data_IF_753792990440
#
_entry.id   IF_753792990440
#
_cell.length_a   1.000
_cell.length_b   1.000
_cell.length_c   1.000
_cell.angle_alpha   90.00
_cell.angle_beta   90.00
_cell.angle_gamma   90.00
#
_symmetry.space_group_name_H-M   'P 1'
#
loop_
_entity.id
_entity.type
_entity.pdbx_description
1 polymer ?
#
# COMPACT_ATOMS: atom_id res chain seq x y z
N UNK A 1 -14.43 2.16 -11.48
CA UNK A 1 -14.20 1.69 -10.25
C UNK A 1 -13.62 0.63 -10.54
N UNK A 2 -12.86 0.30 -9.58
CA UNK A 2 -12.22 -1.63 -9.84
C UNK A 2 -12.50 -2.55 -8.80
N UNK A 3 -12.92 -1.87 -7.51
CA UNK A 3 -13.24 -2.93 -6.47
C UNK A 3 -14.31 -1.91 -5.73
N UNK A 4 -15.38 -2.70 -5.54
CA UNK A 4 -16.66 -2.34 -4.35
C UNK A 4 -16.69 -3.14 -3.50
N UNK A 5 -16.67 -2.91 -2.11
CA UNK A 5 -16.92 -3.50 -1.09
C UNK A 5 -17.99 -3.33 -0.10
N UNK A 6 -19.37 -4.09 -0.49
CA UNK A 6 -20.57 -3.64 0.28
C UNK A 6 -20.69 -4.93 1.44
N UNK A 7 -21.14 -3.89 2.65
CA UNK A 7 -21.62 -4.95 4.25
C UNK A 7 -20.32 -6.10 4.50
N UNK A 8 -19.38 -6.17 3.89
CA UNK A 8 -18.08 -7.36 4.52
C UNK A 8 -18.19 -7.35 6.02
N UNK A 9 -18.03 -8.56 5.88
CA UNK A 9 -17.82 -9.19 7.42
C UNK A 9 -16.33 -10.18 7.22
N UNK A 10 -15.76 -10.21 7.82
CA UNK A 10 -15.17 -11.47 8.38
C UNK A 10 -14.57 -11.64 9.45
N UNK A 11 -14.76 -13.27 9.51
CA UNK A 11 -14.66 -13.92 10.59
C UNK A 11 -13.45 -14.90 11.37
N UNK A 12 -12.78 -15.18 12.26
CA UNK A 12 -12.06 -15.83 12.75
C UNK A 12 -12.59 -17.14 13.47
N UNK A 13 -13.19 -17.99 13.41
CA UNK A 13 -13.89 -18.87 14.38
C UNK A 13 -14.96 -17.93 14.80
N UNK A 14 -15.00 -17.41 15.91
CA UNK A 14 -16.06 -17.03 16.70
C UNK A 14 -16.23 -15.60 16.73
N UNK A 15 -14.60 -15.21 16.18
CA UNK A 15 -14.36 -13.37 16.60
C UNK A 15 -14.60 -13.19 15.20
N UNK A 16 -15.55 -11.63 15.55
CA UNK A 16 -15.35 -10.87 14.05
C UNK A 16 -14.61 -10.35 14.10
N UNK A 17 -13.80 -9.98 12.83
CA UNK A 17 -12.68 -9.06 12.79
C UNK A 17 -12.99 -7.81 12.21
N UNK A 18 -13.89 -7.86 11.17
CA UNK A 18 -14.64 -6.98 10.30
C UNK A 18 -15.97 -7.25 10.02
N UNK A 19 -16.29 -5.77 10.62
CA UNK A 19 -18.19 -6.08 10.12
C UNK A 19 -18.12 -4.42 9.38
N UNK A 20 -19.35 -5.29 8.47
CA UNK A 20 -20.32 -3.95 7.68
C UNK A 20 -19.41 -3.39 6.89
N UNK A 21 -18.34 -3.88 6.27
CA UNK A 21 -16.90 -2.82 5.66
C UNK A 21 -17.83 -2.21 4.54
N UNK A 22 -17.79 -1.03 4.25
CA UNK A 22 -18.01 -0.96 3.05
C UNK A 22 -17.18 0.27 2.30
N UNK A 23 -16.18 -0.07 1.14
CA UNK A 23 -15.22 0.42 0.08
C UNK A 23 -15.78 0.63 -1.04
N UNK A 24 -14.87 1.44 -1.87
CA UNK A 24 -14.97 1.50 -3.25
C UNK A 24 -13.44 2.04 -3.66
N UNK A 25 -12.65 0.95 -4.66
CA UNK A 25 -11.14 2.04 -4.94
C UNK A 25 -11.77 2.14 -6.49
N UNK A 26 -10.69 3.62 -7.32
CA UNK A 26 -11.19 3.98 -8.17
C UNK A 26 -9.62 3.85 -8.68
N UNK A 27 -9.47 3.99 -10.64
CA UNK A 27 -7.90 3.91 -10.83
C UNK A 27 -7.23 5.47 -10.91
N UNK A 28 -5.94 4.83 -10.30
CA UNK A 28 -5.15 6.29 -10.11
C UNK A 28 -5.75 6.78 -8.58
N UNK A 29 -6.09 6.69 -7.94
CA UNK A 29 -6.08 6.62 -6.68
C UNK A 29 -5.27 6.16 -5.42
N UNK A 30 -4.83 6.84 -4.63
CA UNK A 30 -4.04 6.50 -3.37
C UNK A 30 -5.18 6.74 -2.29
N UNK A 31 -5.49 5.80 -2.31
CA UNK A 31 -6.18 5.32 -0.84
C UNK A 31 -5.51 4.71 0.32
N UNK A 32 -5.19 5.12 1.83
CA UNK A 32 -4.35 4.88 2.75
C UNK A 32 -5.13 4.41 4.18
N UNK A 33 -5.05 2.87 4.28
CA UNK A 33 -5.72 2.72 5.63
C UNK A 33 -4.66 2.85 6.73
N UNK A 34 -5.34 3.16 7.56
CA UNK A 34 -5.49 3.66 9.03
C UNK A 34 -5.64 2.71 10.46
N UNK A 35 -5.07 2.76 11.30
CA UNK A 35 -5.56 2.36 12.64
C UNK A 35 -4.78 1.01 13.32
N UNK A 36 -5.13 1.14 14.61
CA UNK A 36 -4.38 0.56 15.46
C UNK A 36 -3.75 -0.58 15.01
N UNK A 37 -3.19 -1.52 15.83
CA UNK A 37 -2.58 -2.87 15.70
C UNK A 37 -3.86 -3.85 15.89
N UNK A 38 -4.33 -4.81 14.99
CA UNK A 38 -5.46 -5.53 15.08
C UNK A 38 -6.34 -5.39 15.22
N UNK A 39 -6.61 -3.81 14.43
CA UNK A 39 -8.37 -3.91 13.90
C UNK A 39 -8.41 -4.16 12.28
N UNK A 40 -7.69 -5.17 11.85
CA UNK A 40 -8.09 -5.86 10.68
C UNK A 40 -7.26 -5.49 9.78
N UNK A 41 -6.74 -4.12 9.30
CA UNK A 41 -6.02 -3.94 7.94
C UNK A 41 -5.92 -4.80 7.09
N UNK A 42 -4.85 -5.97 7.64
CA UNK A 42 -4.19 -6.97 6.95
C UNK A 42 -5.45 -8.28 6.40
N UNK A 43 -6.77 -7.76 7.63
CA UNK A 43 -7.35 -9.05 6.75
C UNK A 43 -8.64 -8.88 5.92
N UNK A 44 -8.64 -7.42 6.12
CA UNK A 44 -8.83 -6.85 4.93
C UNK A 44 -8.24 -7.01 2.99
N UNK A 45 -7.23 -6.66 3.40
CA UNK A 45 -6.29 -7.03 2.38
C UNK A 45 -6.38 -8.60 1.54
N UNK A 46 -6.26 -9.52 2.55
CA UNK A 46 -6.40 -10.85 3.17
C UNK A 46 -8.19 -11.22 2.01
N UNK A 47 -9.43 -10.32 2.16
CA UNK A 47 -10.05 -11.09 2.16
C UNK A 47 -10.50 -10.18 -0.09
N UNK A 48 -9.50 -9.19 -0.03
CA UNK A 48 -9.63 -8.48 -1.03
C UNK A 48 -9.09 -9.65 -2.30
N UNK A 49 -7.65 -10.19 -1.93
CA UNK A 49 -7.42 -10.54 -2.79
C UNK A 49 -7.71 -12.83 -2.71
N UNK A 50 -8.97 -12.94 -1.78
CA UNK A 50 -9.45 -13.57 -1.98
C UNK A 50 -8.41 -14.84 -1.44
N UNK A 51 -7.76 -14.68 -0.01
CA UNK A 51 -7.15 -15.27 0.64
C UNK A 51 -7.43 -15.82 1.75
N UNK A 52 -8.92 -15.18 1.91
CA UNK A 52 -9.21 -16.07 3.47
C UNK A 52 -11.01 -16.02 3.18
N UNK A 53 -12.09 -16.48 3.45
CA UNK A 53 -13.42 -16.30 2.75
C UNK A 53 -13.70 -15.37 3.89
N UNK A 54 -15.02 -14.77 2.87
CA UNK A 54 -15.96 -13.67 3.49
C UNK A 54 -16.92 -14.64 4.25
N UNK A 55 -17.46 -13.81 5.65
CA UNK A 55 -18.49 -14.47 5.93
C UNK A 55 -20.00 -13.75 5.90
N UNK A 56 -20.19 -12.51 5.13
CA UNK A 56 -20.65 -11.54 4.57
C UNK A 56 -20.74 -10.96 4.14
N UNK A 57 -21.68 -10.27 3.50
CA UNK A 57 -21.45 -9.52 2.19
C UNK A 57 -20.66 -9.62 0.70
N UNK A 58 -20.08 -8.97 -0.07
CA UNK A 58 -19.84 -9.28 -1.16
C UNK A 58 -18.60 -7.94 -1.52
N UNK A 59 -17.42 -8.52 -2.38
CA UNK A 59 -16.58 -7.98 -2.83
C UNK A 59 -17.09 -8.40 -4.39
N UNK A 60 -17.09 -6.83 -4.86
CA UNK A 60 -17.30 -7.20 -6.37
C UNK A 60 -15.49 -6.30 -7.06
N UNK A 61 -15.23 -7.01 -8.29
CA UNK A 61 -14.11 -6.80 -9.21
C UNK A 61 -14.17 -6.24 -10.33
N UNK A 62 -14.08 -5.57 -11.01
CA UNK A 62 -13.51 -5.41 -12.05
C UNK A 62 -13.02 -7.14 -13.34
N UNK A 63 -13.74 -7.27 -13.98
CA UNK A 63 -13.17 -8.56 -14.61
C UNK A 63 -12.04 -8.80 -15.02
N UNK A 64 -11.21 -9.78 -14.83
CA UNK A 64 -9.52 -9.66 -14.84
C UNK A 64 -9.18 -8.46 -14.47
N UNK A 65 -9.09 -8.23 -13.12
CA UNK A 65 -8.15 -7.40 -12.47
C UNK A 65 -7.15 -7.83 -11.83
N UNK A 66 -6.24 -7.09 -12.05
CA UNK A 66 -4.74 -8.01 -12.12
C UNK A 66 -4.43 -7.30 -11.11
N UNK A 67 -4.37 -7.64 -9.73
CA UNK A 67 -3.93 -7.08 -8.33
C UNK A 67 -2.50 -7.83 -8.03
N UNK A 68 -1.51 -6.64 -7.65
CA UNK A 68 -0.41 -6.53 -7.24
C UNK A 68 -0.47 -6.69 -5.41
N UNK A 69 0.42 -7.43 -5.01
CA UNK A 69 0.20 -7.77 -3.72
C UNK A 69 1.66 -7.44 -3.06
N UNK A 70 1.94 -6.42 -1.79
CA UNK A 70 3.77 -6.64 -1.10
C UNK A 70 2.70 -6.76 0.34
N UNK A 71 3.28 -7.75 0.99
CA UNK A 71 2.83 -8.35 2.22
C UNK A 71 3.50 -7.79 3.36
N UNK A 72 3.25 -7.48 4.62
CA UNK A 72 3.53 -6.91 5.63
C UNK A 72 5.49 -7.52 5.95
N UNK A 73 5.16 -9.14 5.54
CA UNK A 73 6.21 -10.18 5.75
C UNK A 73 5.71 -11.21 5.12
N UNK A 74 7.08 -11.64 4.51
CA UNK A 74 7.23 -12.91 3.15
C UNK A 74 7.68 -13.98 4.56
N UNK A 75 7.03 -15.25 4.89
CA UNK A 75 7.85 -16.15 5.74
C UNK A 75 8.52 -16.91 4.55
N UNK A 76 9.34 -17.16 4.05
CA UNK A 76 10.34 -18.57 3.82
C UNK A 76 10.97 -19.24 4.33
N UNK A 77 10.74 -20.82 4.16
CA UNK A 77 11.30 -21.39 4.81
C UNK A 77 12.90 -21.36 4.73
N UNK A 78 13.52 -21.33 5.85
CA UNK A 78 15.39 -21.10 6.08
C UNK A 78 15.99 -22.54 5.19
N UNK A 79 15.56 -23.61 5.13
CA UNK A 79 15.72 -24.62 4.55
C UNK A 79 15.40 -24.17 2.69
N UNK A 80 14.26 -23.69 2.15
CA UNK A 80 14.69 -23.51 1.00
C UNK A 80 14.93 -22.91 0.54
N UNK A 81 16.13 -23.18 -0.75
CA UNK A 81 17.50 -22.63 -1.53
C UNK A 81 16.49 -22.15 -2.85
N UNK A 82 15.74 -20.75 -2.37
CA UNK A 82 15.50 -20.32 -3.61
C UNK A 82 16.05 -18.69 -3.90
N UNK A 83 16.49 -18.66 -4.81
CA UNK A 83 17.17 -17.19 -5.43
C UNK A 83 16.01 -16.34 -5.65
N UNK A 84 16.18 -15.21 -5.41
CA UNK A 84 15.47 -13.57 -6.18
C UNK A 84 15.05 -13.97 -7.33
N UNK A 85 15.92 -14.77 -8.70
CA UNK A 85 15.66 -14.55 -9.98
C UNK A 85 14.48 -15.80 -10.11
N UNK A 86 14.58 -16.76 -9.05
CA UNK A 86 13.70 -17.89 -9.50
C UNK A 86 12.59 -17.49 -8.65
N UNK A 87 12.18 -17.27 -7.54
CA UNK A 87 11.14 -16.23 -6.48
C UNK A 87 10.41 -15.26 -7.61
N UNK A 88 10.96 -14.38 -7.92
CA UNK A 88 9.95 -13.57 -9.18
C UNK A 88 10.02 -14.87 -10.57
N UNK A 89 10.13 -15.01 -10.94
CA UNK A 89 10.11 -16.34 -12.15
C UNK A 89 8.57 -16.87 -11.91
N UNK A 90 8.51 -17.31 -10.33
CA UNK A 90 7.45 -18.04 -10.32
C UNK A 90 6.17 -17.35 -10.08
N UNK A 91 6.05 -15.57 -10.33
CA UNK A 91 4.89 -15.14 -10.23
C UNK A 91 4.75 -14.88 -11.98
N UNK A 92 5.72 -15.24 -12.45
CA UNK A 92 5.27 -14.55 -14.13
C UNK A 92 5.87 -15.27 -15.13
N UNK A 93 4.78 -16.10 -15.75
CA UNK A 93 5.31 -16.91 -16.67
C UNK A 93 6.46 -16.89 -18.15
N UNK A 94 5.95 -15.52 -18.46
CA UNK A 94 6.77 -14.99 -19.57
C UNK A 94 8.28 -13.52 -18.74
N UNK A 95 9.03 -14.06 -17.82
CA UNK A 95 9.84 -13.28 -17.17
C UNK A 95 10.72 -12.24 -18.40
N UNK A 96 11.20 -13.26 -18.70
CA UNK A 96 12.66 -12.58 -19.61
C UNK A 96 11.89 -10.86 -19.97
N UNK A 97 10.12 -10.98 -20.55
CA UNK A 97 9.93 -9.87 -21.49
C UNK A 97 9.67 -8.45 -20.39
N UNK A 98 9.70 -9.20 -19.49
CA UNK A 98 9.47 -7.65 -17.97
C UNK A 98 10.80 -7.71 -17.49
N UNK A 99 11.75 -8.46 -17.70
CA UNK A 99 13.51 -8.33 -17.26
C UNK A 99 13.58 -6.92 -17.02
N UNK A 100 13.90 -6.15 -18.09
CA UNK A 100 14.54 -4.69 -17.85
C UNK A 100 13.85 -3.96 -16.76
N UNK A 101 12.06 -4.01 -16.85
CA UNK A 101 11.36 -3.46 -15.95
C UNK A 101 12.15 -3.66 -14.62
N UNK A 102 11.88 -5.45 -14.26
CA UNK A 102 12.43 -5.44 -13.06
C UNK A 102 13.86 -5.31 -12.75
N UNK A 103 14.53 -5.11 -13.52
CA UNK A 103 16.52 -4.67 -13.30
C UNK A 103 16.26 -3.42 -12.64
N UNK A 104 15.40 -2.31 -13.42
CA UNK A 104 14.90 -0.84 -12.52
C UNK A 104 14.47 -0.90 -11.46
N UNK A 105 13.93 -1.78 -11.13
CA UNK A 105 12.63 -1.89 -9.94
C UNK A 105 14.20 -2.39 -8.77
N UNK A 106 14.88 -3.43 -9.45
CA UNK A 106 15.75 -3.92 -8.09
C UNK A 106 16.70 -3.07 -8.05
N UNK A 107 17.23 -2.50 -8.80
CA UNK A 107 18.48 -1.58 -9.22
C UNK A 107 20.42 -2.02 -9.33
N UNK A 108 19.95 -3.31 -9.08
CA UNK A 108 21.43 -4.06 -9.58
C UNK A 108 20.93 -5.98 -9.92
N UNK A 109 21.36 -5.88 -11.12
CA UNK A 109 21.49 -7.68 -11.29
C UNK A 109 22.11 -8.71 -10.97
N UNK A 110 23.00 -8.28 -9.63
CA UNK A 110 23.34 -9.32 -8.81
C UNK A 110 22.73 -9.67 -7.58
N UNK A 111 21.69 -9.03 -7.42
CA UNK A 111 20.84 -9.09 -6.90
C UNK A 111 19.67 -10.39 -7.20
N UNK A 112 19.42 -10.43 -8.30
CA UNK A 112 19.00 -11.79 -8.94
C UNK A 112 19.84 -13.18 -8.49
N UNK A 113 21.05 -13.05 -8.70
CA UNK A 113 21.42 -14.26 -7.60
C UNK A 113 21.77 -14.97 -6.03
N UNK A 114 21.27 -13.90 -5.48
CA UNK A 114 21.03 -13.97 -4.36
C UNK A 114 19.86 -14.79 -3.30
N UNK A 115 20.34 -15.53 -2.23
CA UNK A 115 19.38 -16.59 -1.58
C UNK A 115 18.95 -15.45 -1.40
N UNK A 116 17.17 -15.95 -1.16
CA UNK A 116 15.58 -14.52 -0.64
C UNK A 116 16.49 -14.92 1.04
N UNK A 117 16.28 -15.74 1.66
CA UNK A 117 16.79 -15.93 2.60
C UNK A 117 17.99 -14.83 3.48
N UNK A 118 18.73 -14.26 2.49
CA UNK A 118 19.85 -13.73 2.74
C UNK A 118 19.82 -11.93 2.56
N UNK A 119 18.85 -12.04 1.68
CA UNK A 119 18.17 -10.36 1.50
C UNK A 119 18.14 -9.53 2.73
N UNK A 120 19.18 -8.02 2.79
CA UNK A 120 18.22 -7.10 3.47
C UNK A 120 16.37 -6.67 3.55
N UNK A 121 16.37 -6.52 4.87
CA UNK A 121 15.39 -5.79 4.81
C UNK A 121 14.75 -4.63 3.48
N UNK A 122 15.78 -3.80 2.92
CA UNK A 122 15.58 -2.61 1.87
C UNK A 122 15.38 -4.12 0.65
N UNK A 123 16.25 -4.75 0.55
CA UNK A 123 16.29 -5.76 -0.87
C UNK A 123 15.42 -6.34 -0.78
N UNK A 124 14.59 -6.98 -0.02
CA UNK A 124 13.91 -7.58 0.37
C UNK A 124 12.25 -7.02 -0.21
N UNK A 125 12.30 -5.79 0.46
CA UNK A 125 10.94 -4.88 0.02
C UNK A 125 10.77 -4.40 -1.41
N UNK A 126 12.40 -4.37 -2.13
CA UNK A 126 12.72 -4.18 -3.47
C UNK A 126 12.15 -5.14 -4.44
N UNK A 127 12.58 -6.62 -3.97
CA UNK A 127 11.93 -8.04 -4.64
C UNK A 127 10.58 -7.92 -4.28
N UNK A 128 10.04 -7.77 -3.32
CA UNK A 128 8.58 -7.97 -3.30
C UNK A 128 7.58 -6.91 -4.01
N UNK A 129 8.21 -5.64 -4.32
CA UNK A 129 7.43 -4.74 -4.88
C UNK A 129 7.77 -5.35 -6.87
N UNK A 130 8.59 -5.24 -6.80
CA UNK A 130 9.06 -5.92 -8.33
C UNK A 130 8.46 -7.11 -8.60
N UNK A 131 7.66 -8.38 -7.34
CA UNK A 131 7.14 -9.05 -7.81
C UNK A 131 5.82 -8.98 -8.24
N UNK A 132 5.26 -7.76 -7.21
CA UNK A 132 4.00 -7.52 -7.43
C UNK A 132 3.64 -6.87 -8.61
N UNK A 133 4.38 -6.12 -9.49
CA UNK A 133 4.66 -5.33 -10.31
C UNK A 133 4.70 -5.90 -11.25
N UNK A 134 5.77 -7.25 -11.33
CA UNK A 134 5.51 -8.17 -12.60
C UNK A 134 4.63 -8.50 -13.61
N UNK A 135 3.28 -8.48 -13.30
CA UNK A 135 1.82 -8.42 -14.63
C UNK A 135 1.20 -7.14 -14.89
N UNK A 136 2.02 -6.41 -14.06
CA UNK A 136 1.29 -4.68 -14.71
C UNK A 136 -0.23 -4.99 -14.01
N UNK A 137 0.34 -4.73 -12.70
CA UNK A 137 -0.81 -4.69 -12.02
C UNK A 137 -2.29 -3.02 -11.86
N UNK A 138 -3.59 -3.67 -11.95
CA UNK A 138 -4.64 -2.33 -11.81
C UNK A 138 -4.92 -1.64 -10.62
N UNK A 139 -4.48 -2.93 -9.46
CA UNK A 139 -4.37 -2.16 -8.24
C UNK A 139 -2.87 -2.52 -7.50
N UNK A 140 -2.31 -2.17 -6.88
CA UNK A 140 -1.15 -2.36 -5.73
C UNK A 140 -1.57 -2.44 -3.62
N UNK A 141 -1.38 -3.74 -3.64
CA UNK A 141 -1.94 -3.36 -2.38
C UNK A 141 -0.47 -3.64 -1.66
N UNK A 142 -0.67 -2.46 -0.76
CA UNK A 142 0.82 -2.39 0.15
C UNK A 142 0.69 -2.37 1.37
N UNK A 143 1.07 -3.53 2.31
CA UNK A 143 0.67 -4.11 3.79
C UNK A 143 1.93 -3.57 4.66
N UNK A 144 2.10 -2.68 4.63
CA UNK A 144 3.12 -2.22 5.85
C UNK A 144 4.36 -1.90 5.21
N UNK A 145 4.34 -1.52 3.84
CA UNK A 145 5.54 -2.32 2.41
C UNK A 145 7.22 -1.53 3.20
N UNK A 146 6.82 -0.62 3.80
CA UNK A 146 8.22 -0.02 4.73
C UNK A 146 8.67 -0.21 5.90
N UNK A 147 8.21 -1.13 6.42
CA UNK A 147 8.58 -1.36 7.44
C UNK A 147 10.04 -2.27 7.38
N UNK A 148 11.12 -1.48 8.28
CA UNK A 148 12.56 -1.89 8.04
C UNK A 148 13.02 -1.07 7.41
N UNK A 149 12.85 -0.09 6.24
CA UNK A 149 13.55 1.10 5.90
C UNK A 149 13.90 2.15 6.90
N UNK A 150 14.90 2.44 6.81
CA UNK A 150 15.28 3.94 6.83
C UNK A 150 14.41 5.07 6.25
N UNK A 151 14.91 6.57 7.02
CA UNK A 151 14.14 7.22 6.34
C UNK A 151 14.42 7.89 4.95
N UNK A 152 15.76 7.61 4.62
CA UNK A 152 15.66 7.88 3.06
C UNK A 152 15.04 6.74 2.28
N UNK A 153 15.44 5.57 2.46
CA UNK A 153 14.90 4.58 2.13
C UNK A 153 12.88 4.49 1.78
N UNK A 154 12.20 4.82 3.10
CA UNK A 154 10.63 5.54 2.73
C UNK A 154 10.81 5.80 1.83
N UNK A 155 11.68 7.39 1.85
CA UNK A 155 11.00 8.46 1.11
C UNK A 155 11.02 8.05 -0.70
N UNK A 156 12.36 7.27 -0.93
CA UNK A 156 12.93 6.95 -1.93
C UNK A 156 11.32 5.89 -2.80
N UNK A 157 11.13 4.96 -1.74
CA UNK A 157 9.97 3.58 -2.05
C UNK A 157 8.59 4.63 -2.34
N UNK A 158 8.22 5.84 -1.79
CA UNK A 158 7.00 6.40 -2.11
C UNK A 158 7.19 7.00 -3.14
N UNK A 159 8.10 7.86 -3.39
CA UNK A 159 8.31 8.59 -4.98
C UNK A 159 8.88 7.15 -6.12
N UNK A 160 9.32 6.16 -5.53
CA UNK A 160 8.36 4.75 -6.90
C UNK A 160 6.72 4.56 -6.95
N UNK A 161 6.15 4.70 -5.46
CA UNK A 161 4.66 4.42 -6.04
C UNK A 161 4.09 5.21 -6.58
N UNK A 162 4.58 6.80 -6.27
CA UNK A 162 3.94 7.77 -7.25
C UNK A 162 4.23 7.63 -8.36
N UNK A 163 5.48 7.52 -8.74
CA UNK A 163 5.93 7.25 -10.10
C UNK A 163 4.83 6.20 -10.85
N UNK A 164 4.77 4.98 -10.42
CA UNK A 164 4.02 3.94 -10.74
C UNK A 164 2.72 3.79 -10.86
N UNK A 165 2.14 5.06 -9.92
CA UNK A 165 0.66 5.47 -10.02
C UNK A 165 1.04 6.58 -11.33
N UNK A 166 1.27 7.74 -11.23
CA UNK A 166 1.22 8.35 -12.40
C UNK A 166 1.71 7.44 -14.02
N UNK A 167 2.21 6.82 -14.12
CA UNK A 167 2.50 6.31 -15.20
C UNK A 167 1.94 5.11 -15.93
N UNK A 168 0.76 4.51 -14.71
CA UNK A 168 0.09 3.13 -15.44
C UNK A 168 -1.46 3.60 -15.03
N UNK A 169 -1.46 4.40 -14.06
CA UNK A 169 -2.63 4.83 -13.72
C UNK A 169 -3.30 3.50 -13.06
N UNK A 170 -2.09 3.07 -12.02
CA UNK A 170 -2.87 2.42 -11.15
C UNK A 170 -3.10 2.26 -9.40
N UNK A 171 -4.45 2.63 -9.28
CA UNK A 171 -4.85 2.16 -7.95
C UNK A 171 -3.86 1.96 -6.61
N UNK A 172 -3.44 2.66 -5.81
CA UNK A 172 -2.77 2.42 -4.64
C UNK A 172 -3.27 1.97 -3.50
N UNK A 173 -3.62 0.58 -2.93
CA UNK A 173 -4.38 0.73 -1.47
C UNK A 173 -3.38 0.49 -0.74
N UNK A 174 -2.93 1.16 0.06
CA UNK A 174 -2.16 1.02 1.31
C UNK A 174 -2.33 1.18 2.72
N UNK A 175 -1.56 0.36 3.47
CA UNK A 175 -1.64 0.16 5.19
C UNK A 175 -0.26 1.22 5.64
N UNK A 176 -0.35 2.30 6.39
CA UNK A 176 0.71 2.82 6.88
C UNK A 176 0.47 2.93 8.26
N UNK A 177 1.43 3.72 8.98
CA UNK A 177 1.48 4.14 10.63
C UNK A 177 2.21 5.78 10.03
N UNK A 178 2.74 5.56 8.63
CA UNK A 178 3.60 7.37 8.62
C UNK A 178 2.54 8.27 8.21
N UNK A 179 2.16 8.60 9.17
CA UNK A 179 1.45 9.97 8.67
C UNK A 179 2.09 11.08 8.21
N UNK A 180 3.46 11.38 7.94
CA UNK A 180 3.76 12.36 6.92
C UNK A 180 3.62 12.01 5.51
N UNK A 181 3.73 11.04 5.60
CA UNK A 181 3.45 9.38 3.87
C UNK A 181 1.96 10.05 4.11
N UNK A 182 0.88 9.67 4.78
CA UNK A 182 -0.36 9.32 4.63
C UNK A 182 -0.49 10.88 4.01
N UNK A 183 -0.69 12.12 4.75
CA UNK A 183 -0.63 13.06 4.73
C UNK A 183 0.12 13.79 3.20
N UNK A 184 0.76 13.23 2.77
CA UNK A 184 1.66 13.63 1.32
C UNK A 184 1.06 13.43 0.20
N UNK A 185 0.81 11.61 0.75
CA UNK A 185 1.02 11.27 -0.90
C UNK A 185 -0.54 10.77 -1.21
N UNK A 186 -1.91 10.42 -0.16
CA UNK A 186 -2.93 9.91 -0.18
C UNK A 186 -3.53 10.99 -1.03
N UNK A 187 -5.00 10.47 -1.84
CA UNK A 187 -6.26 11.01 -2.12
C UNK A 187 -7.00 10.91 -0.95
N UNK A 188 -6.99 9.79 -0.04
CA UNK A 188 -8.23 9.57 0.85
C UNK A 188 -7.41 8.79 1.51
N UNK A 189 -7.77 8.96 3.26
CA UNK A 189 -7.59 8.12 4.10
C UNK A 189 -8.76 7.44 4.80
N UNK A 190 -8.77 6.20 5.30
CA UNK A 190 -9.86 5.19 6.09
C UNK A 190 -9.07 4.90 7.33
N UNK A 191 -10.19 5.07 8.29
CA UNK A 191 -9.80 4.90 9.50
C UNK A 191 -10.39 3.12 10.01
N UNK A 192 -9.78 2.18 10.08
CA UNK A 192 -9.99 0.81 10.34
C UNK A 192 -10.23 0.80 11.61
N UNK A 193 -11.06 -0.19 12.36
CA UNK A 193 -11.29 -0.21 13.64
C UNK A 193 -12.14 -1.42 13.94
N UNK A 194 -12.31 -2.61 13.24
CA UNK A 194 -13.28 -3.69 12.84
C UNK A 194 -14.31 -3.05 12.23
N UNK A 195 -14.24 -1.86 12.03
CA UNK A 195 -15.28 -1.43 10.44
C UNK A 195 -14.74 0.04 10.37
N UNK A 196 -15.13 0.63 9.42
CA UNK A 196 -14.58 1.79 8.85
C UNK A 196 -14.97 3.46 10.02
N UNK A 197 -14.15 3.56 10.79
CA UNK A 197 -14.60 4.78 11.86
C UNK A 197 -14.67 6.07 11.36
N UNK A 198 -13.81 6.42 9.97
CA UNK A 198 -14.02 7.58 9.35
C UNK A 198 -13.36 7.79 7.65
N UNK A 199 -13.48 8.51 7.03
CA UNK A 199 -12.83 8.53 5.69
C UNK A 199 -12.74 9.62 5.42
N UNK A 200 -11.87 10.24 4.32
CA UNK A 200 -12.25 11.28 3.74
C UNK A 200 -10.71 11.99 2.89
N UNK A 201 -10.86 13.04 2.89
CA UNK A 201 -9.14 13.52 2.52
C UNK A 201 -8.23 14.09 3.51
N UNK A 202 -6.79 13.25 4.05
CA UNK A 202 -5.91 13.35 4.54
C UNK A 202 -6.55 14.34 5.70
N UNK A 203 -6.58 15.82 5.29
CA UNK A 203 -6.40 16.84 6.29
C UNK A 203 -7.76 16.77 7.24
N UNK A 204 -8.96 16.63 6.59
CA UNK A 204 -10.69 16.32 7.15
C UNK A 204 -10.54 14.75 8.20
N UNK A 205 -9.69 14.15 7.98
CA UNK A 205 -9.50 12.82 8.80
C UNK A 205 -8.53 13.08 10.00
N UNK A 206 -7.52 13.84 9.59
CA UNK A 206 -6.34 14.08 10.17
C UNK A 206 -7.18 15.46 11.95
N UNK A 207 -8.54 16.29 11.66
CA UNK A 207 -9.32 16.84 12.50
C UNK A 207 -10.35 15.81 13.14
N UNK A 208 -10.70 14.79 12.14
CA UNK A 208 -11.86 13.72 12.96
C UNK A 208 -11.54 13.72 14.52
N UNK A 209 -12.88 13.75 15.07
CA UNK A 209 -13.29 12.84 16.47
C UNK A 209 -12.59 11.74 16.70
N UNK A 210 -13.54 11.18 15.68
CA UNK A 210 -12.86 9.17 15.24
C UNK A 210 -11.45 9.22 15.67
N UNK A 211 -10.76 9.90 14.53
CA UNK A 211 -9.55 10.00 14.33
C UNK A 211 -8.61 9.99 15.88
N UNK A 212 -9.52 11.27 16.14
CA UNK A 212 -8.57 11.67 17.75
C UNK A 212 -9.06 10.08 18.74
N UNK A 213 -9.71 9.92 18.81
CA UNK A 213 -10.41 8.63 19.49
C UNK A 213 -9.70 7.31 19.66
N UNK A 214 -9.12 7.34 18.27
CA UNK A 214 -8.01 5.96 17.91
C UNK A 214 -6.29 6.40 18.06
N UNK A 215 -5.83 7.33 17.72
CA UNK A 215 -4.81 7.73 18.10
C UNK A 215 -4.19 8.36 19.35
N UNK A 216 -5.03 9.42 20.04
CA UNK A 216 -4.99 10.03 20.99
C UNK A 216 -4.74 11.23 20.64
N UNK A 217 -4.72 12.29 21.66
CA UNK A 217 -5.35 13.58 21.30
C UNK A 217 -3.56 14.86 20.82
N UNK A 218 -2.71 14.06 21.51
CA UNK A 218 -0.90 14.15 21.33
C UNK A 218 -0.76 13.94 19.97
N UNK A 219 -1.52 13.79 18.39
CA UNK A 219 -1.55 13.83 17.23
C UNK A 219 -1.31 15.10 16.75
N UNK A 220 -1.86 16.43 17.58
CA UNK A 220 -2.09 17.65 17.18
C UNK A 220 -1.05 18.28 16.68
N UNK A 221 -0.10 18.23 17.39
CA UNK A 221 1.61 18.19 17.25
C UNK A 221 2.44 17.93 16.08
N UNK A 222 2.03 16.57 15.98
CA UNK A 222 2.54 16.12 14.41
C UNK A 222 2.00 17.01 12.99
N UNK A 223 0.66 17.24 12.99
CA UNK A 223 -0.01 18.08 11.93
C UNK A 223 0.58 19.11 11.95
N UNK A 224 0.61 19.85 12.81
CA UNK A 224 0.71 21.56 12.95
C UNK A 224 2.35 22.01 12.31
N UNK A 225 3.12 20.96 11.65
CA UNK A 225 4.42 20.91 11.02
C UNK A 225 4.06 21.18 9.36
N UNK A 226 3.11 21.00 8.75
CA UNK A 226 2.63 20.50 7.41
C UNK A 226 1.79 21.61 6.73
N UNK A 227 1.56 22.92 7.51
CA UNK A 227 0.91 23.95 6.37
C UNK A 227 1.82 24.47 5.68
N UNK A 228 2.22 24.34 4.09
CA UNK A 228 3.27 24.23 3.39
C UNK A 228 2.60 25.32 2.56
N UNK A 229 1.92 26.97 2.78
CA UNK A 229 1.25 27.25 1.44
C UNK A 229 1.97 27.42 -0.16
N UNK A 230 1.87 26.66 -0.92
CA UNK A 230 2.25 26.80 -2.16
C UNK A 230 1.88 28.25 -2.69
N UNK A 231 1.93 29.30 -2.36
CA UNK A 231 1.70 31.02 -3.07
C UNK A 231 2.94 30.98 -3.81
N UNK A 232 2.96 30.37 -5.23
CA UNK A 232 3.42 30.77 -6.14
C UNK A 232 2.77 31.98 -7.19
N UNK A 233 3.01 33.16 -6.47
CA UNK A 233 3.23 34.43 -6.99
C UNK A 233 3.92 34.31 -7.95
N UNK A 234 3.83 34.21 -9.52
CA UNK A 234 5.02 35.17 -9.97
C UNK A 234 4.35 36.44 -10.14
N UNK A 235 5.48 37.39 -10.02
CA UNK A 235 5.70 38.81 -10.25
C UNK A 235 6.39 38.83 -11.32
N UNK A 236 5.76 38.99 -12.59
CA UNK A 236 6.47 39.90 -13.54
C UNK A 236 6.47 41.14 -13.33
N UNK A 237 7.41 41.49 -12.91
CA UNK A 237 7.88 43.05 -13.56
C UNK A 237 8.74 42.98 -14.60
N UNK A 238 8.59 43.29 -15.49
CA UNK A 238 8.94 44.43 -16.74
C UNK A 238 9.50 45.58 -16.36
N UNK A 239 10.35 46.07 -16.33
CA UNK A 239 10.94 47.43 -16.13
C UNK A 239 12.23 47.76 -16.91
N UNK A 240 11.88 49.07 -18.03
CA UNK A 240 12.40 49.28 -18.93
C UNK A 240 13.90 49.47 -19.12
#
# INVERSE_FOLDING_TARGET
MLIKISSLDVKYGYKTVLKNMNLTLDSGEIVTIVGPNGSGKTTLFKAIIGAIPISKGKIYTKPNLRIGYVPQQLKIDQTLPITVERFLKLAHKNFNKSFDKIEALLGSKDLLNIQVNNLSGGQMQKVLLARALINNPEILLLDEATRGLDQPGVASFYRKIENIRNSTNCAILMISHDLHVVMSSSNRVICVNGHICCEGAPESVATSPEYKALFGSDVDGTFALYRHHHDHKHDSKIER
#
